data_IF_109163204439
#
_entry.id   IF_109163204439
#
_cell.length_a   1.000
_cell.length_b   1.000
_cell.length_c   1.000
_cell.angle_alpha   90.00
_cell.angle_beta   90.00
_cell.angle_gamma   90.00
#
_symmetry.space_group_name_H-M   'P 1'
#
loop_
_entity.id
_entity.type
_entity.pdbx_description
1 polymer ?
#
# COMPACT_ATOMS: atom_id res chain seq x y z
N UNK A 1 0.35 -30.03 33.80
CA UNK A 1 0.86 -30.70 32.44
C UNK A 1 2.03 -29.81 31.89
N UNK A 2 3.19 -29.87 32.37
CA UNK A 2 4.65 -29.09 32.56
C UNK A 2 4.70 -28.57 31.35
N UNK A 3 5.15 -27.67 30.72
CA UNK A 3 5.38 -26.85 29.43
C UNK A 3 7.28 -27.07 29.74
N UNK A 4 7.29 -27.90 28.65
CA UNK A 4 9.31 -28.32 28.64
C UNK A 4 9.87 -26.63 28.45
N UNK A 5 10.99 -26.49 29.48
CA UNK A 5 11.41 -25.32 28.86
C UNK A 5 11.95 -25.11 26.81
N UNK A 6 11.31 -24.58 26.18
CA UNK A 6 11.62 -23.65 24.91
C UNK A 6 12.84 -23.45 25.03
N UNK A 7 13.75 -24.45 24.02
CA UNK A 7 15.24 -23.50 23.48
C UNK A 7 15.37 -22.25 23.22
N UNK A 8 17.07 -21.73 23.48
CA UNK A 8 16.91 -20.04 23.68
C UNK A 8 17.22 -19.70 22.40
N UNK A 9 17.17 -21.17 21.14
CA UNK A 9 17.48 -20.53 19.59
C UNK A 9 15.77 -20.43 19.65
N UNK A 10 14.55 -21.09 19.69
CA UNK A 10 13.20 -21.09 19.66
C UNK A 10 12.76 -20.12 20.31
N UNK A 11 13.03 -19.40 21.30
CA UNK A 11 12.54 -18.30 21.89
C UNK A 11 13.44 -16.66 21.21
N UNK A 12 14.43 -17.22 20.90
CA UNK A 12 14.96 -15.86 19.58
C UNK A 12 14.37 -15.81 18.21
N UNK A 13 14.07 -16.99 17.82
CA UNK A 13 13.29 -16.86 16.52
C UNK A 13 11.73 -16.53 16.65
N UNK A 14 11.04 -16.70 18.22
CA UNK A 14 9.75 -15.81 18.11
C UNK A 14 9.77 -14.40 18.02
N UNK A 15 11.34 -14.26 19.08
CA UNK A 15 10.90 -12.57 19.29
C UNK A 15 11.46 -11.52 18.19
N UNK A 16 12.17 -12.42 17.07
CA UNK A 16 12.25 -11.80 15.48
C UNK A 16 11.11 -11.82 15.01
N UNK A 17 10.54 -12.89 14.74
CA UNK A 17 9.28 -12.76 13.98
C UNK A 17 8.15 -11.95 14.73
N UNK A 18 8.00 -11.98 15.75
CA UNK A 18 6.64 -10.73 16.59
C UNK A 18 7.29 -9.39 16.68
N UNK A 19 8.76 -9.18 16.64
CA UNK A 19 8.98 -7.52 16.34
C UNK A 19 9.23 -7.21 15.05
N UNK A 20 9.30 -8.55 13.63
CA UNK A 20 8.87 -8.19 12.54
C UNK A 20 7.57 -7.56 12.09
N UNK A 21 6.82 -8.67 12.56
CA UNK A 21 5.03 -8.38 12.77
C UNK A 21 4.49 -7.38 13.32
N UNK A 22 5.24 -6.79 14.47
CA UNK A 22 4.92 -5.41 14.96
C UNK A 22 4.95 -3.96 14.13
N UNK A 23 6.69 -4.41 13.38
CA UNK A 23 6.85 -3.23 12.54
C UNK A 23 6.02 -2.96 11.71
N UNK A 24 5.28 -3.95 10.75
CA UNK A 24 4.89 -4.01 9.55
C UNK A 24 3.01 -3.69 10.22
N UNK A 25 2.97 -4.01 11.20
CA UNK A 25 1.74 -3.40 11.60
C UNK A 25 1.74 -2.00 12.17
N UNK A 26 2.82 -0.98 12.21
CA UNK A 26 2.96 0.22 12.51
C UNK A 26 3.79 0.80 11.40
N UNK A 27 4.03 -0.27 10.12
CA UNK A 27 4.57 0.67 9.10
C UNK A 27 3.37 0.52 8.18
N UNK A 28 1.94 -0.02 8.02
CA UNK A 28 1.01 0.42 7.25
C UNK A 28 0.23 0.77 7.56
N UNK A 29 0.10 1.15 8.87
CA UNK A 29 -0.95 2.01 9.68
C UNK A 29 -0.30 3.44 9.84
N UNK A 30 1.06 3.73 9.75
CA UNK A 30 1.72 5.26 9.38
C UNK A 30 1.66 5.18 7.71
N UNK A 31 1.61 4.68 6.57
CA UNK A 31 1.36 4.84 5.61
C UNK A 31 -0.11 5.56 5.16
N UNK A 32 -1.11 4.96 5.89
CA UNK A 32 -1.98 4.71 6.06
C UNK A 32 -2.57 6.31 6.42
N UNK A 33 -2.02 7.14 7.50
CA UNK A 33 -2.55 8.08 8.37
C UNK A 33 -1.55 9.59 7.62
N UNK A 34 -0.41 8.91 7.15
CA UNK A 34 -0.21 9.67 6.12
C UNK A 34 -0.62 10.35 4.59
N UNK A 35 -1.31 9.32 4.06
CA UNK A 35 -2.44 9.09 3.00
C UNK A 35 -3.96 9.64 3.08
N UNK A 36 -4.31 9.37 4.67
CA UNK A 36 -5.04 10.21 5.03
C UNK A 36 -4.88 11.76 5.63
N UNK A 37 -3.71 11.98 5.54
CA UNK A 37 -3.22 14.20 6.27
C UNK A 37 -3.73 14.03 7.22
N UNK A 38 -3.06 12.83 8.09
CA UNK A 38 -3.35 12.44 9.26
C UNK A 38 -2.14 12.70 10.23
N UNK A 39 -1.02 12.17 9.41
CA UNK A 39 0.17 12.19 9.67
C UNK A 39 1.91 12.99 8.65
N UNK A 40 2.50 13.36 9.59
CA UNK A 40 3.61 14.00 9.05
C UNK A 40 4.59 12.76 7.93
N UNK A 41 5.19 13.06 6.97
CA UNK A 41 6.02 11.47 6.34
C UNK A 41 7.07 12.25 7.30
N UNK A 42 7.83 11.21 7.98
CA UNK A 42 9.02 11.45 8.18
C UNK A 42 8.83 12.88 9.19
N UNK A 43 8.38 13.59 9.90
CA UNK A 43 8.22 14.41 10.75
C UNK A 43 8.75 15.79 10.14
N UNK A 44 8.44 15.81 8.68
CA UNK A 44 9.00 16.81 7.52
C UNK A 44 7.70 17.53 7.00
N UNK A 45 7.12 17.15 5.69
CA UNK A 45 5.77 17.27 5.54
C UNK A 45 4.35 16.79 5.92
N UNK A 46 3.68 17.37 5.63
CA UNK A 46 1.99 17.24 5.99
C UNK A 46 1.53 16.97 4.27
N UNK A 47 1.43 15.83 3.92
CA UNK A 47 0.73 15.99 2.64
C UNK A 47 -1.16 16.54 2.83
N UNK A 48 -1.70 16.60 1.96
CA UNK A 48 -2.97 17.07 1.58
C UNK A 48 -3.40 16.07 0.53
N UNK A 49 -4.71 16.08 0.59
CA UNK A 49 -5.57 15.11 -0.31
C UNK A 49 -5.43 15.78 -1.92
N UNK A 50 -5.21 16.81 -1.85
CA UNK A 50 -5.02 17.78 -3.22
C UNK A 50 -3.68 17.29 -3.92
N UNK A 51 -2.70 17.40 -2.89
CA UNK A 51 -0.85 16.86 -3.22
C UNK A 51 -1.10 15.40 -4.13
N UNK A 52 -1.94 14.56 -2.88
CA UNK A 52 -2.27 13.13 -3.36
C UNK A 52 -2.81 12.99 -4.42
N UNK A 53 -3.70 13.43 -5.06
CA UNK A 53 -4.86 13.32 -6.09
C UNK A 53 -3.93 13.81 -7.07
N UNK A 54 -2.99 15.15 -6.99
CA UNK A 54 -3.12 15.13 -8.10
C UNK A 54 -1.93 14.77 -8.57
N UNK A 55 -1.06 14.01 -8.29
CA UNK A 55 0.49 12.95 -8.17
C UNK A 55 0.00 11.76 -8.38
N UNK A 56 -1.48 11.21 -7.79
CA UNK A 56 -1.69 10.04 -8.38
C UNK A 56 -2.93 9.93 -9.22
N UNK A 57 -2.62 9.61 -10.51
CA UNK A 57 -3.38 9.61 -11.71
C UNK A 57 -3.66 8.50 -11.82
N UNK A 58 -5.07 8.25 -11.82
CA UNK A 58 -6.20 7.06 -12.02
C UNK A 58 -6.22 6.20 -13.32
N UNK A 59 -5.82 7.30 -14.08
CA UNK A 59 -5.75 6.66 -15.85
C UNK A 59 -4.26 5.80 -15.35
N UNK A 60 -3.53 6.68 -15.52
CA UNK A 60 -1.88 5.91 -15.10
C UNK A 60 -2.15 5.05 -13.87
N UNK A 61 -2.19 4.41 -13.14
CA UNK A 61 -2.06 3.98 -11.91
C UNK A 61 -3.70 2.64 -12.10
N UNK A 62 -4.41 3.12 -13.35
CA UNK A 62 -5.22 1.49 -13.40
C UNK A 62 -4.96 0.38 -13.30
N UNK A 63 -4.39 -0.05 -13.77
CA UNK A 63 -3.38 -1.47 -13.81
C UNK A 63 -3.04 -1.82 -12.19
N UNK A 64 -2.38 -0.68 -11.92
CA UNK A 64 -1.78 -1.33 -10.25
C UNK A 64 -2.86 -0.89 -9.47
N UNK A 65 -4.00 0.11 -9.35
CA UNK A 65 -4.62 -0.25 -9.13
C UNK A 65 -5.90 -1.51 -8.83
N UNK A 66 -5.80 -2.06 -9.93
CA UNK A 66 -6.80 -3.17 -10.08
C UNK A 66 -6.06 -4.64 -9.67
N UNK A 67 -4.51 -5.08 -9.76
CA UNK A 67 -3.66 -5.26 -9.13
C UNK A 67 -3.89 -5.30 -7.10
N UNK A 68 -3.55 -3.94 -6.74
CA UNK A 68 -3.70 -4.17 -5.24
C UNK A 68 -5.35 -4.44 -5.06
N UNK A 69 -6.69 -4.28 -5.79
CA UNK A 69 -8.07 -4.67 -5.70
C UNK A 69 -7.95 -5.52 -5.46
N UNK A 70 -7.54 -6.81 -6.48
CA UNK A 70 -7.52 -8.09 -6.63
C UNK A 70 -7.01 -8.58 -5.14
N UNK A 71 -5.65 -8.33 -4.57
CA UNK A 71 -5.04 -8.81 -3.68
C UNK A 71 -5.99 -8.30 -2.45
N UNK A 72 -6.33 -6.94 -2.25
CA UNK A 72 -7.59 -7.19 -1.01
C UNK A 72 -8.67 -7.85 -0.86
N UNK A 73 -9.61 -8.18 -2.50
CA UNK A 73 -10.44 -8.64 -2.24
C UNK A 73 -10.30 -10.42 -1.72
N UNK A 74 -8.93 -11.03 -1.83
CA UNK A 74 -8.50 -12.13 -2.06
C UNK A 74 -8.27 -12.48 -1.09
N UNK A 75 -7.49 -11.41 0.48
CA UNK A 75 -7.29 -11.57 1.35
C UNK A 75 -8.50 -11.52 2.72
N UNK A 76 -9.61 -11.38 2.08
CA UNK A 76 -11.30 -11.40 2.82
C UNK A 76 -11.35 -12.54 3.50
N UNK A 77 -11.56 -13.55 2.45
CA UNK A 77 -11.87 -15.02 2.67
C UNK A 77 -10.75 -15.80 3.32
N UNK A 78 -9.49 -15.50 2.85
CA UNK A 78 -8.27 -16.06 4.01
C UNK A 78 -8.21 -15.79 5.09
N UNK A 79 -8.92 -14.33 5.49
CA UNK A 79 -8.64 -13.62 6.97
C UNK A 79 -9.92 -14.50 7.52
N UNK A 80 -11.00 -14.91 6.85
CA UNK A 80 -12.00 -16.01 7.63
C UNK A 80 -11.30 -17.27 8.36
N UNK A 81 -10.01 -17.69 7.80
CA UNK A 81 -9.70 -18.95 8.31
C UNK A 81 -9.41 -19.32 9.62
N UNK A 82 -10.11 -20.02 10.54
CA UNK A 82 -9.74 -19.87 11.90
C UNK A 82 -8.05 -20.53 12.50
N UNK A 83 -8.24 -21.80 11.60
CA UNK A 83 -7.25 -22.49 12.25
C UNK A 83 -5.91 -21.98 11.26
N UNK A 84 -4.44 -21.73 12.48
CA UNK A 84 -3.29 -21.19 12.12
C UNK A 84 -2.49 -21.62 11.39
N UNK A 85 -2.64 -22.90 11.08
CA UNK A 85 -2.01 -23.86 10.05
C UNK A 85 -2.38 -23.16 8.63
N UNK A 86 -3.61 -23.64 8.51
CA UNK A 86 -4.70 -23.88 6.98
C UNK A 86 -4.59 -21.91 6.81
N UNK A 87 -5.02 -20.83 7.43
CA UNK A 87 -4.51 -19.69 7.51
C UNK A 87 -3.34 -19.34 6.77
N UNK A 88 -2.29 -19.63 7.06
CA UNK A 88 -0.71 -19.26 6.75
C UNK A 88 -0.61 -20.20 5.66
N UNK A 89 -0.79 -21.40 5.67
CA UNK A 89 -0.47 -22.24 3.84
C UNK A 89 -1.46 -21.68 3.00
N UNK A 90 -2.70 -20.93 3.21
CA UNK A 90 -4.00 -20.36 2.54
C UNK A 90 -3.24 -18.93 2.12
N UNK A 91 -2.54 -17.99 2.56
CA UNK A 91 -1.86 -16.54 2.58
C UNK A 91 -0.61 -16.81 2.05
N UNK A 92 -0.25 -17.80 2.28
CA UNK A 92 1.33 -18.01 1.34
C UNK A 92 0.59 -18.79 0.17
N UNK A 93 -0.10 -19.45 -0.35
CA UNK A 93 -0.47 -20.04 -1.81
C UNK A 93 -1.24 -18.51 -2.24
N UNK A 94 -1.94 -18.00 -1.68
CA UNK A 94 -2.59 -16.94 -2.11
C UNK A 94 -1.46 -15.99 -2.75
N UNK A 95 -0.50 -15.75 -1.82
CA UNK A 95 0.45 -14.28 -2.04
C UNK A 95 1.63 -14.99 -3.24
N UNK A 96 2.10 -16.23 -4.10
CA UNK A 96 2.21 -16.68 -4.80
C UNK A 96 1.80 -16.45 -6.22
N UNK A 97 -0.07 -17.36 -6.16
CA UNK A 97 -0.94 -16.89 -7.48
C UNK A 97 -0.73 -15.51 -7.14
N UNK A 98 -0.61 -14.55 -6.81
CA UNK A 98 -1.08 -13.21 -6.84
C UNK A 98 0.64 -13.04 -7.62
N UNK A 99 1.61 -12.81 -7.30
CA UNK A 99 2.97 -12.61 -7.98
C UNK A 99 2.59 -13.68 -9.30
N UNK A 100 2.40 -14.71 -9.57
CA UNK A 100 2.40 -15.14 -10.71
C UNK A 100 1.60 -14.58 -11.86
N UNK A 101 0.34 -13.96 -11.37
CA UNK A 101 -0.82 -12.86 -12.18
C UNK A 101 -0.25 -11.83 -12.53
N UNK A 102 0.29 -11.05 -11.68
CA UNK A 102 0.93 -9.61 -12.13
C UNK A 102 1.97 -9.97 -12.72
N UNK A 103 2.59 -10.77 -12.80
CA UNK A 103 3.70 -11.22 -13.86
C UNK A 103 3.67 -11.54 -15.18
N UNK A 104 2.42 -12.22 -15.33
CA UNK A 104 1.75 -12.49 -16.40
C UNK A 104 0.84 -11.32 -17.25
N UNK A 105 0.52 -10.56 -16.41
CA UNK A 105 0.34 -9.39 -17.46
C UNK A 105 -0.89 -9.30 -16.81
N UNK A 106 -1.55 -9.41 -16.13
CA UNK A 106 -3.02 -9.34 -15.23
C UNK A 106 -4.05 -9.48 -16.21
N UNK A 107 -3.43 -10.48 -17.25
CA UNK A 107 -4.39 -10.57 -18.28
C UNK A 107 -5.81 -12.19 -18.06
N UNK A 108 -6.78 -11.61 -17.61
CA UNK A 108 -7.46 -13.01 -17.84
C UNK A 108 -8.06 -12.99 -19.11
N UNK A 109 -7.80 -14.29 -19.27
CA UNK A 109 -8.29 -14.68 -20.76
C UNK A 109 -9.74 -14.32 -20.51
N UNK A 110 -10.23 -13.01 -21.46
CA UNK A 110 -11.51 -12.80 -21.79
C UNK A 110 -12.27 -13.88 -22.44
N UNK A 111 -13.75 -14.48 -21.71
CA UNK A 111 -14.13 -15.32 -22.12
C UNK A 111 -15.23 -15.04 -23.40
N UNK A 112 -15.04 -15.38 -24.19
CA UNK A 112 -16.43 -15.09 -25.44
C UNK A 112 -17.79 -15.08 -24.70
N UNK A 113 -18.54 -13.83 -24.30
CA UNK A 113 -19.79 -13.74 -23.63
C UNK A 113 -21.07 -13.87 -24.95
N UNK A 114 -20.66 -14.30 -25.67
CA UNK A 114 -21.35 -15.17 -26.72
C UNK A 114 -21.91 -16.27 -26.81
N UNK A 115 -22.70 -16.62 -25.34
CA UNK A 115 -23.34 -18.02 -25.11
C UNK A 115 -24.79 -17.26 -24.56
N UNK A 116 -25.59 -17.47 -25.61
CA UNK A 116 -27.63 -17.33 -25.50
C UNK A 116 -27.69 -17.66 -24.04
N UNK A 117 -27.36 -17.23 -22.85
CA UNK A 117 -28.26 -17.63 -21.97
C UNK A 117 -29.87 -17.45 -21.59
N UNK A 118 -30.49 -18.43 -21.03
CA UNK A 118 -31.85 -18.04 -20.88
C UNK A 118 -32.47 -17.13 -19.72
N UNK A 119 -33.32 -16.39 -19.68
CA UNK A 119 -34.05 -15.46 -18.53
C UNK A 119 -34.67 -15.99 -17.18
N UNK A 120 -33.62 -16.05 -16.29
CA UNK A 120 -34.37 -16.60 -15.13
C UNK A 120 -33.53 -16.78 -13.58
N UNK A 121 -31.94 -16.40 -13.27
CA UNK A 121 -31.27 -16.57 -12.89
C UNK A 121 -30.50 -15.43 -12.45
N UNK A 122 -30.03 -14.81 -11.06
CA UNK A 122 -29.99 -14.15 -10.45
C UNK A 122 -28.23 -13.38 -10.85
N UNK A 123 -28.11 -12.40 -10.74
CA UNK A 123 -26.37 -11.70 -10.81
C UNK A 123 -25.90 -12.13 -9.77
N UNK A 124 -25.26 -13.46 -10.00
CA UNK A 124 -24.22 -13.67 -8.88
C UNK A 124 -23.16 -13.98 -10.50
N UNK A 125 -22.10 -12.87 -10.68
CA UNK A 125 -20.94 -13.00 -11.58
C UNK A 125 -19.80 -13.20 -10.66
N UNK A 126 -20.09 -14.92 -10.40
CA UNK A 126 -19.00 -15.27 -9.53
C UNK A 126 -18.83 -16.38 -10.38
N UNK A 127 -17.85 -16.91 -11.62
CA UNK A 127 -17.29 -17.47 -12.28
C UNK A 127 -16.19 -17.55 -12.01
N UNK A 128 -15.63 -18.36 -10.93
CA UNK A 128 -14.66 -19.53 -10.74
C UNK A 128 -14.65 -20.33 -11.78
N UNK A 129 -13.44 -20.14 -12.35
CA UNK A 129 -12.83 -21.09 -13.78
C UNK A 129 -11.39 -20.88 -13.66
N UNK A 130 -11.01 -22.09 -12.85
CA UNK A 130 -10.15 -23.19 -13.10
C UNK A 130 -8.27 -21.78 -12.86
N UNK A 131 -7.87 -21.37 -12.82
CA UNK A 131 -6.36 -21.33 -12.72
C UNK A 131 -6.15 -20.70 -11.69
N UNK A 132 -6.76 -19.58 -10.71
CA UNK A 132 -6.20 -19.43 -9.34
C UNK A 132 -7.01 -19.90 -8.14
N UNK A 133 -6.36 -20.39 -6.87
CA UNK A 133 -7.92 -20.94 -5.92
C UNK A 133 -8.04 -20.16 -4.62
N UNK A 134 -7.42 -19.35 -4.76
CA UNK A 134 -7.11 -18.27 -3.60
C UNK A 134 -7.39 -16.81 -3.93
N UNK A 135 -6.69 -16.77 -5.73
CA UNK A 135 -7.63 -15.43 -5.87
C UNK A 135 -8.97 -15.08 -6.45
N UNK A 136 -9.28 -14.03 -5.76
CA UNK A 136 -10.58 -13.72 -6.61
C UNK A 136 -10.49 -12.69 -7.44
N UNK A 137 -10.89 -12.71 -8.64
CA UNK A 137 -10.66 -11.67 -9.78
C UNK A 137 -11.98 -11.03 -10.43
N UNK A 138 -12.32 -9.95 -9.53
CA UNK A 138 -13.62 -9.47 -9.91
C UNK A 138 -13.71 -8.63 -10.96
N UNK A 139 -14.54 -8.77 -11.60
CA UNK A 139 -14.90 -7.32 -13.21
C UNK A 139 -15.63 -6.56 -12.05
N UNK A 140 -14.94 -4.99 -11.68
CA UNK A 140 -15.41 -3.82 -11.51
C UNK A 140 -16.15 -2.78 -13.08
N UNK A 141 -17.53 -3.18 -12.73
CA UNK A 141 -18.52 -2.10 -13.43
C UNK A 141 -18.08 -0.15 -13.73
N UNK A 142 -16.88 -0.07 -12.54
CA UNK A 142 -16.27 1.59 -12.55
C UNK A 142 -14.96 1.36 -12.94
N UNK A 143 -14.01 2.83 -12.96
CA UNK A 143 -12.77 2.51 -12.90
C UNK A 143 -12.31 3.02 -11.28
N UNK A 144 -11.55 1.81 -10.81
CA UNK A 144 -10.62 1.94 -9.72
C UNK A 144 -10.15 3.44 -8.84
N UNK A 145 -10.65 4.04 -8.06
CA UNK A 145 -9.35 5.09 -7.53
C UNK A 145 -8.38 4.03 -6.71
N UNK A 146 -7.34 4.93 -7.08
CA UNK A 146 -5.68 3.94 -7.05
C UNK A 146 -5.86 4.42 -4.89
N UNK A 147 -6.06 5.69 -4.83
CA UNK A 147 -5.80 6.34 -2.99
C UNK A 147 -6.92 5.46 -1.91
N UNK A 148 -7.99 5.00 -2.76
CA UNK A 148 -8.80 4.79 -2.06
C UNK A 148 -8.70 2.78 -2.12
N UNK A 149 -7.69 2.19 -3.21
CA UNK A 149 -7.61 1.05 -3.03
C UNK A 149 -6.80 1.06 -2.32
N UNK A 150 -5.52 1.87 -2.36
CA UNK A 150 -4.35 1.70 -1.76
C UNK A 150 -4.52 1.78 0.26
N UNK A 151 -5.48 2.47 0.82
CA UNK A 151 -5.81 2.77 1.97
C UNK A 151 -6.22 1.62 2.26
N UNK A 152 -8.05 1.35 1.72
CA UNK A 152 -8.32 0.26 2.00
C UNK A 152 -7.50 -1.26 2.01
N UNK A 153 -6.57 -1.21 1.40
CA UNK A 153 -5.54 -2.22 1.56
C UNK A 153 -4.39 -2.36 2.59
N UNK A 154 -3.97 -1.10 3.12
CA UNK A 154 -3.35 -0.58 4.01
C UNK A 154 -4.14 -1.22 5.33
N UNK A 155 -5.56 -0.74 5.70
CA UNK A 155 -6.00 -1.49 6.58
C UNK A 155 -6.15 -3.23 6.32
N UNK A 156 -6.29 -3.49 5.28
CA UNK A 156 -6.58 -5.25 5.68
C UNK A 156 -4.69 -5.71 5.82
N UNK A 157 -4.20 -5.47 4.95
CA UNK A 157 -2.42 -5.83 5.72
C UNK A 157 -2.61 -5.67 7.47
N UNK A 158 -3.21 -4.14 7.94
CA UNK A 158 -2.95 -4.15 8.98
C UNK A 158 -3.82 -5.28 10.42
N UNK A 159 -5.18 -5.49 9.57
CA UNK A 159 -5.71 -6.72 10.45
C UNK A 159 -5.01 -7.82 9.93
N UNK A 160 -4.44 -7.87 8.83
CA UNK A 160 -3.51 -9.55 8.36
C UNK A 160 -2.30 -10.07 9.26
N UNK A 161 -1.44 -8.57 9.32
CA UNK A 161 -0.87 -8.64 10.75
C UNK A 161 -0.98 -8.82 11.79
N UNK A 162 -2.27 -8.63 12.41
CA UNK A 162 -2.82 -8.60 13.91
C UNK A 162 -3.17 -9.88 14.07
N UNK A 163 -3.96 -10.12 12.98
CA UNK A 163 -4.23 -12.16 13.12
C UNK A 163 -3.06 -12.76 13.14
N UNK A 164 -1.69 -12.94 12.77
CA UNK A 164 0.04 -13.04 12.79
C UNK A 164 0.04 -13.04 14.38
N UNK A 165 0.27 -11.77 14.62
CA UNK A 165 0.17 -11.24 16.16
C UNK A 165 -0.50 -12.13 17.00
N UNK A 166 -2.16 -12.22 17.31
CA UNK A 166 -2.75 -12.90 18.10
C UNK A 166 -2.52 -14.68 17.89
N UNK A 167 -1.49 -15.12 17.21
CA UNK A 167 -0.94 -16.41 16.88
C UNK A 167 0.33 -16.76 17.09
N UNK A 168 1.29 -15.51 17.16
CA UNK A 168 2.50 -15.73 17.14
C UNK A 168 3.32 -16.71 18.10
N UNK A 169 2.55 -17.57 18.88
CA UNK A 169 2.95 -18.47 19.99
C UNK A 169 2.97 -19.81 18.79
N UNK A 170 1.71 -19.72 18.42
CA UNK A 170 1.84 -21.47 17.67
C UNK A 170 2.84 -21.24 15.88
N UNK A 171 2.73 -20.05 15.39
CA UNK A 171 3.50 -19.92 14.23
C UNK A 171 5.09 -20.05 14.68
N UNK A 172 5.55 -19.63 15.99
CA UNK A 172 7.19 -19.57 15.96
C UNK A 172 7.68 -20.90 16.02
N UNK A 173 6.78 -22.17 16.78
CA UNK A 173 7.06 -23.24 17.12
C UNK A 173 6.91 -24.09 16.11
N UNK A 174 7.29 -24.01 14.77
CA UNK A 174 7.04 -24.95 13.11
C UNK A 174 7.55 -23.87 12.06
N UNK A 175 7.83 -25.04 10.86
CA UNK A 175 8.03 -24.29 9.90
C UNK A 175 6.70 -23.75 8.95
N UNK A 176 6.42 -22.71 9.98
CA UNK A 176 5.07 -21.66 9.20
C UNK A 176 5.53 -20.25 9.72
N UNK A 177 6.98 -20.32 10.54
CA UNK A 177 7.69 -18.98 10.81
C UNK A 177 8.13 -18.83 9.58
N UNK A 178 8.88 -19.73 8.67
CA UNK A 178 9.53 -19.57 7.50
C UNK A 178 8.67 -18.85 6.21
N UNK A 179 7.38 -19.45 6.32
CA UNK A 179 5.74 -19.10 5.40
C UNK A 179 5.43 -17.89 5.59
N UNK A 180 5.74 -17.21 6.30
CA UNK A 180 5.43 -15.64 7.42
C UNK A 180 6.25 -15.10 6.64
N UNK A 181 7.69 -15.25 6.85
CA UNK A 181 8.81 -14.33 6.41
C UNK A 181 8.68 -14.21 4.78
N UNK A 182 8.07 -15.19 3.98
CA UNK A 182 7.97 -15.11 2.78
C UNK A 182 7.06 -14.57 2.09
N UNK A 183 5.85 -14.89 3.08
CA UNK A 183 4.58 -13.54 2.82
C UNK A 183 5.45 -12.12 2.77
N UNK A 184 5.63 -11.93 4.12
CA UNK A 184 6.41 -10.85 4.14
C UNK A 184 7.44 -10.67 3.28
N UNK A 185 8.13 -10.80 2.83
CA UNK A 185 9.59 -10.73 1.63
C UNK A 185 8.08 -9.83 0.77
N UNK A 186 6.59 -10.40 0.47
CA UNK A 186 6.05 -9.95 -0.58
C UNK A 186 5.50 -8.84 -0.63
N UNK A 187 4.73 -8.86 0.95
CA UNK A 187 4.08 -7.30 1.27
C UNK A 187 4.90 -6.29 1.76
N UNK A 188 6.23 -6.48 2.31
CA UNK A 188 7.20 -5.87 2.05
C UNK A 188 7.60 -5.07 0.55
N UNK A 189 7.69 -5.35 -0.58
CA UNK A 189 7.41 -5.48 -1.70
C UNK A 189 6.74 -4.01 -1.82
N UNK A 190 5.51 -4.10 -1.56
CA UNK A 190 4.04 -3.36 -1.89
C UNK A 190 4.46 -2.12 -1.05
N UNK A 191 4.65 -2.30 0.53
CA UNK A 191 4.94 -1.20 1.09
C UNK A 191 6.49 -0.42 0.52
N UNK A 192 7.46 -0.90 0.20
CA UNK A 192 8.60 -0.39 -0.44
C UNK A 192 8.21 0.23 -1.49
N UNK A 193 6.86 0.00 -2.30
CA UNK A 193 6.49 1.02 -3.44
C UNK A 193 5.98 2.01 -3.24
N UNK A 194 4.78 1.91 -2.48
CA UNK A 194 4.05 2.83 -1.63
C UNK A 194 5.14 4.30 -1.23
N UNK A 195 6.45 3.40 -0.02
CA UNK A 195 7.36 4.42 0.39
C UNK A 195 8.01 5.20 -0.81
N UNK A 196 8.38 4.68 -1.73
CA UNK A 196 9.14 5.11 -3.02
C UNK A 196 8.26 6.51 -3.79
N UNK A 197 7.23 5.88 -3.69
CA UNK A 197 6.14 7.00 -4.48
C UNK A 197 6.08 8.27 -3.70
N UNK A 198 6.07 7.89 -2.34
CA UNK A 198 5.66 9.22 -1.37
C UNK A 198 6.68 10.13 -1.52
N UNK A 199 8.01 9.32 -1.28
CA UNK A 199 9.54 9.99 -1.29
C UNK A 199 9.36 10.83 -2.48
N UNK A 200 9.41 10.19 -3.78
CA UNK A 200 9.25 11.56 -5.10
C UNK A 200 8.10 12.26 -4.75
N UNK A 201 7.00 12.42 -4.07
CA UNK A 201 6.25 13.68 -3.91
C UNK A 201 6.84 14.52 -2.64
N UNK A 202 7.27 14.17 -1.73
CA UNK A 202 7.65 14.82 -0.62
C UNK A 202 9.14 15.86 -1.50
N UNK A 203 9.83 14.57 -2.05
CA UNK A 203 11.04 15.58 -2.45
C UNK A 203 10.81 16.88 -3.60
N UNK A 204 9.56 16.70 -4.05
CA UNK A 204 8.80 17.65 -4.60
C UNK A 204 8.69 19.03 -4.11
N UNK A 205 7.69 18.73 -2.77
CA UNK A 205 6.77 19.36 -1.98
C UNK A 205 8.34 20.12 -0.95
N UNK A 206 9.37 19.32 -0.49
CA UNK A 206 10.40 20.13 -0.25
C UNK A 206 11.12 21.43 -0.63
N UNK A 207 11.06 20.95 -2.29
CA UNK A 207 11.63 21.76 -3.44
C UNK A 207 10.76 22.93 -3.32
N UNK A 208 9.44 22.56 -3.87
CA UNK A 208 8.97 24.06 -3.97
C UNK A 208 8.67 24.78 -2.50
N UNK A 209 8.70 24.35 -1.13
CA UNK A 209 8.58 25.15 -0.44
C UNK A 209 10.01 26.23 -0.08
N UNK A 210 10.74 25.49 -0.19
CA UNK A 210 12.12 25.94 -0.22
C UNK A 210 12.27 26.77 -1.24
N UNK A 211 11.85 26.69 -1.97
CA UNK A 211 12.01 27.78 -3.43
C UNK A 211 10.83 29.23 -3.14
N UNK A 212 9.55 29.26 -2.07
CA UNK A 212 9.33 29.98 -1.88
C UNK A 212 9.30 30.74 -0.65
N UNK A 213 10.54 30.30 -0.74
CA UNK A 213 11.58 30.73 1.02
C UNK A 213 12.88 31.49 0.23
N UNK A 214 12.80 31.44 -0.86
CA UNK A 214 14.25 31.88 -1.44
C UNK A 214 14.55 33.76 -1.37
N UNK A 215 15.29 34.17 -0.71
CA UNK A 215 15.51 35.52 -0.62
C UNK A 215 15.73 36.19 -1.28
N UNK A 216 16.19 35.99 -2.61
CA UNK A 216 16.81 36.29 -3.95
C UNK A 216 15.83 36.85 -4.84
N UNK A 217 13.94 35.97 -4.65
CA UNK A 217 13.27 36.69 -5.09
C UNK A 217 12.60 37.84 -4.30
N UNK A 218 12.12 37.32 -3.19
CA UNK A 218 11.73 38.97 -2.36
C UNK A 218 12.48 40.25 -2.57
N UNK A 219 14.27 39.80 -2.70
CA UNK A 219 14.85 41.14 -3.16
C UNK A 219 14.71 41.60 -4.68
N UNK A 220 13.53 41.05 -5.35
CA UNK A 220 12.69 41.60 -6.92
C UNK A 220 12.16 42.67 -6.47
N UNK A 221 11.29 42.62 -5.36
CA UNK A 221 10.17 43.77 -5.43
C UNK A 221 10.70 45.10 -4.09
N UNK A 222 11.93 45.33 -4.04
CA UNK A 222 12.20 46.58 -3.13
C UNK A 222 12.14 47.71 -4.55
N UNK A 223 11.78 48.46 -4.30
CA UNK A 223 11.77 49.62 -5.54
C UNK A 223 13.16 50.02 -6.06
N UNK A 224 12.91 50.15 -7.74
CA UNK A 224 15.05 49.41 -8.51
C UNK A 224 15.45 50.82 -7.60
N UNK A 225 16.57 50.71 -6.92
CA UNK A 225 17.39 51.64 -6.29
C UNK A 225 18.10 52.70 -6.74
N UNK A 226 17.97 52.46 -8.60
CA UNK A 226 18.78 53.10 -9.62
C UNK A 226 17.02 54.30 -9.75
N UNK A 227 16.10 53.46 -10.06
CA UNK A 227 14.86 55.02 -10.39
C UNK A 227 14.70 55.43 -9.25
N UNK A 228 15.22 55.55 -7.94
CA UNK A 228 15.18 56.24 -6.87
C UNK A 228 15.87 57.09 -6.70
N UNK A 229 17.25 56.77 -7.02
CA UNK A 229 18.36 57.50 -7.05
C UNK A 229 18.03 58.73 -8.57
N UNK A 230 17.05 58.06 -9.59
CA UNK A 230 17.34 59.21 -10.72
C UNK A 230 16.15 60.26 -10.43
N UNK A 231 14.89 59.86 -9.92
CA UNK A 231 13.73 60.48 -9.00
C UNK A 231 14.66 61.63 -8.23
N UNK A 232 15.11 61.60 -7.33
CA UNK A 232 15.64 62.29 -6.07
C UNK A 232 16.86 63.01 -6.95
N UNK A 233 17.49 62.97 -8.24
CA UNK A 233 18.33 63.73 -8.65
C UNK A 233 17.55 64.71 -9.56
N UNK A 234 16.65 64.40 -10.43
CA UNK A 234 16.05 64.91 -11.17
C UNK A 234 14.58 65.98 -10.52
N UNK A 235 15.33 65.64 -9.14
CA UNK A 235 14.42 66.71 -7.88
C UNK A 235 15.15 68.01 -7.67
N UNK A 236 16.61 67.95 -7.87
CA UNK A 236 17.48 68.69 -7.95
C UNK A 236 18.32 70.25 -9.14
N UNK A 237 17.61 70.00 -9.89
CA UNK A 237 18.02 70.91 -10.60
C UNK A 237 16.66 71.97 -11.10
#
# INVERSE_FOLDING_TARGET
>A
MDASPSSPKETHNLDQLKELVLKRISTFAYLQRVQNGQAHYFNTILLTAEDLAHFFDNTRLRRRSYNLFILGTSLGPILDITNTSDYIKALNSMTVEYEHYVNEGGKSRKRNFFRKSKPGEGFSANLQDGEYRYLDIPTTPFELDYLEVLNTLCDIFVVTYNKLMENIQDIGRDSLSELVMKIDAKFKKIAAMMCKDLDVLIHNAIKDELFMIDPLRMSKHGPDAAEEWDTLNALHI
#
